data_IF_303198653134
#
_entry.id   IF_303198653134
#
_cell.length_a   1.000
_cell.length_b   1.000
_cell.length_c   1.000
_cell.angle_alpha   90.00
_cell.angle_beta   90.00
_cell.angle_gamma   90.00
#
_symmetry.space_group_name_H-M   'P 1'
#
loop_
_entity.id
_entity.type
_entity.pdbx_description
1 polymer ?
#
# COMPACT_ATOMS: atom_id res chain seq x y z
N UNK A 1 -21.26 0.44 -14.62
CA UNK A 1 -20.42 1.53 -13.76
C UNK A 1 -20.34 3.05 -14.34
N UNK A 2 -20.19 3.60 -12.99
CA UNK A 2 -20.16 4.92 -13.32
C UNK A 2 -19.08 5.26 -13.05
N UNK A 3 -17.71 5.87 -13.70
CA UNK A 3 -16.13 5.43 -13.12
C UNK A 3 -15.80 6.50 -12.54
N UNK A 4 -14.13 6.83 -11.77
CA UNK A 4 -14.53 7.30 -11.04
C UNK A 4 -12.78 7.50 -10.98
N UNK A 5 -11.85 8.74 -10.47
CA UNK A 5 -10.71 8.61 -10.39
C UNK A 5 -10.33 7.35 -9.51
N UNK A 6 -8.91 7.10 -9.51
CA UNK A 6 -8.37 5.91 -9.11
C UNK A 6 -7.03 7.23 -8.25
N UNK A 7 -7.77 7.39 -6.88
CA UNK A 7 -6.74 8.18 -6.13
C UNK A 7 -5.48 7.86 -5.85
N UNK A 8 -5.09 6.70 -6.01
CA UNK A 8 -3.44 5.96 -6.26
C UNK A 8 -2.68 6.67 -7.39
N UNK A 9 -3.48 6.71 -8.38
CA UNK A 9 -3.31 7.23 -9.96
C UNK A 9 -3.16 5.75 -10.16
N UNK A 10 -2.02 5.64 -11.39
CA UNK A 10 -1.40 4.52 -12.49
C UNK A 10 -0.40 3.92 -12.47
N UNK A 11 0.51 4.75 -11.10
CA UNK A 11 1.75 3.38 -11.16
C UNK A 11 1.19 2.35 -10.39
N UNK A 12 1.85 0.98 -10.71
CA UNK A 12 1.96 -0.30 -10.73
C UNK A 12 2.80 -0.68 -9.15
N UNK A 13 2.18 -1.42 -8.80
CA UNK A 13 3.41 -1.73 -7.45
C UNK A 13 3.28 -2.97 -6.44
N UNK A 14 4.13 -3.98 -6.05
CA UNK A 14 4.17 -4.92 -5.41
C UNK A 14 3.81 -5.99 -6.41
N UNK A 15 3.53 -7.76 -5.56
CA UNK A 15 3.63 -8.92 -5.71
C UNK A 15 2.49 -9.36 -6.54
N UNK A 16 2.26 -9.90 -7.17
CA UNK A 16 0.73 -10.88 -7.83
C UNK A 16 0.22 -11.57 -6.89
N UNK A 17 -0.96 -11.69 -6.20
CA UNK A 17 -2.03 -12.15 -5.47
C UNK A 17 -1.54 -13.60 -5.76
N UNK A 18 -1.11 -14.55 -5.23
CA UNK A 18 -0.64 -16.15 -5.93
C UNK A 18 -2.14 -17.06 -5.58
N UNK A 19 -2.43 -18.20 -6.07
CA UNK A 19 -3.20 -18.79 -6.60
C UNK A 19 -3.46 -19.39 -5.27
N UNK A 20 -4.40 -19.81 -4.80
CA UNK A 20 -4.91 -20.43 -3.29
C UNK A 20 -4.86 -19.16 -2.27
N UNK A 21 -4.42 -18.01 -2.37
CA UNK A 21 -4.32 -16.67 -1.36
C UNK A 21 -5.66 -16.01 -1.42
N UNK A 22 -6.40 -16.07 -2.16
CA UNK A 22 -7.70 -15.61 -2.61
C UNK A 22 -8.77 -14.82 -1.23
N UNK A 23 -9.00 -14.02 -1.36
CA UNK A 23 -9.89 -14.07 -0.03
C UNK A 23 -10.75 -12.46 -0.11
N UNK A 24 -11.82 -12.32 0.89
CA UNK A 24 -12.46 -10.94 0.55
C UNK A 24 -11.73 -9.87 0.47
N UNK A 25 -9.96 -9.94 0.88
CA UNK A 25 -9.58 -8.97 0.46
C UNK A 25 -8.46 -9.09 -0.42
N UNK A 26 -8.32 -9.92 -1.14
CA UNK A 26 -7.86 -10.33 -2.37
C UNK A 26 -8.85 -11.01 -3.25
N UNK A 27 -9.32 -10.29 -4.57
CA UNK A 27 -10.42 -10.90 -5.33
C UNK A 27 -9.57 -11.27 -6.83
N UNK A 28 -8.66 -10.99 -7.34
CA UNK A 28 -7.83 -11.77 -8.37
C UNK A 28 -6.46 -11.41 -8.25
N UNK A 29 -5.81 -12.24 -9.41
CA UNK A 29 -4.31 -11.96 -9.48
C UNK A 29 -3.64 -10.80 -9.99
N UNK A 30 -4.02 -9.71 -9.37
CA UNK A 30 -3.15 -8.21 -9.92
C UNK A 30 -2.32 -7.87 -8.30
N UNK A 31 -1.53 -7.12 -8.34
CA UNK A 31 -0.50 -6.29 -7.62
C UNK A 31 -1.41 -5.31 -6.87
N UNK A 32 -0.58 -5.65 -5.63
CA UNK A 32 -1.37 -4.07 -4.66
C UNK A 32 -1.52 -3.35 -4.86
N UNK A 33 -0.63 -2.14 -5.93
CA UNK A 33 -1.22 -1.06 -6.42
C UNK A 33 -1.49 -1.61 -7.88
N UNK A 34 -2.28 -1.47 -8.26
CA UNK A 34 -3.14 -1.90 -9.63
C UNK A 34 -2.73 -0.91 -10.75
N UNK A 35 -2.89 0.57 -10.12
CA UNK A 35 -2.85 1.35 -11.37
C UNK A 35 -3.97 1.81 -11.95
N UNK A 36 -5.64 1.05 -11.94
CA UNK A 36 -6.47 1.15 -12.42
C UNK A 36 -7.88 1.74 -12.09
N UNK A 37 -8.48 2.28 -12.87
CA UNK A 37 -9.97 2.53 -12.39
C UNK A 37 -10.91 1.36 -12.05
N UNK A 38 -12.11 2.09 -11.69
CA UNK A 38 -13.17 0.32 -11.34
C UNK A 38 -13.70 0.28 -12.51
N UNK A 39 -14.07 1.51 -13.27
CA UNK A 39 -14.53 0.97 -14.82
C UNK A 39 -13.27 0.02 -15.62
N UNK A 40 -12.18 -0.09 -15.56
CA UNK A 40 -11.34 -0.69 -15.87
C UNK A 40 -10.77 -1.51 -15.39
N UNK A 41 -11.07 -1.85 -14.65
CA UNK A 41 -10.78 -3.45 -13.39
C UNK A 41 -12.16 -4.17 -13.26
N UNK A 42 -13.07 -3.70 -13.98
CA UNK A 42 -14.99 -4.54 -14.24
C UNK A 42 -14.22 -5.29 -15.37
N UNK A 43 -13.67 -4.47 -16.65
CA UNK A 43 -13.51 -5.43 -18.05
C UNK A 43 -12.40 -6.12 -17.64
N UNK A 44 -11.66 -6.02 -16.59
CA UNK A 44 -10.37 -6.40 -16.67
C UNK A 44 -10.83 -8.49 -15.93
N UNK A 45 -11.97 -7.82 -14.55
CA UNK A 45 -12.70 -9.20 -14.13
C UNK A 45 -12.94 -10.19 -14.98
N UNK A 46 -14.10 -9.21 -15.68
CA UNK A 46 -15.20 -10.37 -16.56
C UNK A 46 -14.56 -11.12 -17.61
N UNK A 47 -13.28 -10.50 -18.62
CA UNK A 47 -12.57 -11.27 -19.18
C UNK A 47 -11.79 -12.33 -18.59
N UNK A 48 -11.08 -11.96 -17.54
CA UNK A 48 -10.71 -12.86 -16.42
C UNK A 48 -11.00 -14.21 -16.11
N UNK A 49 -11.86 -13.98 -15.27
CA UNK A 49 -13.08 -14.65 -14.93
C UNK A 49 -14.15 -15.38 -15.93
N UNK A 50 -14.10 -14.78 -16.92
CA UNK A 50 -15.38 -15.54 -18.13
C UNK A 50 -16.62 -15.58 -17.67
N UNK A 51 -16.99 -14.21 -17.15
CA UNK A 51 -18.29 -13.44 -16.43
C UNK A 51 -19.23 -13.64 -17.93
N UNK A 52 -20.27 -14.09 -17.53
CA UNK A 52 -21.48 -13.65 -18.05
C UNK A 52 -22.21 -12.41 -17.89
N UNK A 53 -22.13 -11.25 -17.47
CA UNK A 53 -22.58 -9.90 -17.53
C UNK A 53 -22.52 -9.31 -18.25
N UNK A 54 -23.56 -8.51 -18.91
CA UNK A 54 -23.87 -7.22 -19.46
C UNK A 54 -22.99 -6.46 -18.79
N UNK A 55 -22.11 -5.33 -19.25
CA UNK A 55 -20.94 -4.55 -18.39
C UNK A 55 -20.61 -3.05 -19.80
N UNK A 56 -21.45 -2.27 -18.77
CA UNK A 56 -21.00 -1.00 -19.24
C UNK A 56 -20.79 0.22 -18.74
N UNK A 57 -19.23 0.78 -18.87
CA UNK A 57 -18.60 1.61 -18.25
C UNK A 57 -19.13 2.97 -18.43
N UNK A 58 -19.65 3.63 -17.98
CA UNK A 58 -19.77 5.48 -18.29
C UNK A 58 -17.72 6.07 -17.90
N UNK A 59 -17.75 6.40 -18.89
CA UNK A 59 -16.30 7.02 -19.06
C UNK A 59 -16.20 8.66 -18.61
N UNK A 60 -15.14 8.67 -18.01
CA UNK A 60 -14.92 9.98 -17.43
C UNK A 60 -14.54 11.11 -18.71
N UNK A 61 -15.00 12.62 -18.53
CA UNK A 61 -14.30 13.24 -19.40
C UNK A 61 -12.96 13.97 -18.87
N UNK A 62 -11.67 14.10 -19.48
CA UNK A 62 -10.44 15.05 -19.11
C UNK A 62 -9.77 14.24 -18.14
N UNK A 63 -10.06 13.26 -17.26
CA UNK A 63 -9.51 12.70 -16.26
C UNK A 63 -7.95 12.39 -16.85
N UNK A 64 -6.45 13.15 -16.41
CA UNK A 64 -5.89 12.65 -16.65
C UNK A 64 -4.67 12.61 -15.43
N UNK A 65 -4.47 11.07 -15.75
CA UNK A 65 -3.89 9.92 -14.46
C UNK A 65 -2.35 10.11 -14.31
N UNK A 66 -1.74 10.66 -15.64
CA UNK A 66 -0.38 11.17 -15.74
C UNK A 66 -0.09 12.83 -15.41
N UNK A 67 -0.80 14.17 -15.14
CA UNK A 67 -1.05 15.30 -15.09
C UNK A 67 -0.37 15.61 -13.24
N UNK A 68 -0.03 16.15 -12.81
CA UNK A 68 0.38 16.69 -11.37
C UNK A 68 -0.61 18.15 -11.81
N UNK A 69 -1.15 18.87 -10.32
CA UNK A 69 -0.79 18.25 -9.24
C UNK A 69 -1.29 16.96 -8.59
N UNK A 70 -2.55 16.74 -8.99
CA UNK A 70 -3.29 15.71 -8.85
C UNK A 70 -2.69 14.29 -8.94
N UNK A 71 -2.55 14.09 -10.33
CA UNK A 71 -2.21 12.27 -10.59
C UNK A 71 -3.28 11.34 -11.01
N UNK A 72 -4.48 12.22 -11.35
CA UNK A 72 -5.62 11.47 -11.25
C UNK A 72 -6.51 11.94 -10.41
N UNK A 73 -6.18 12.77 -9.24
CA UNK A 73 -7.15 12.68 -8.24
C UNK A 73 -7.45 14.50 -8.65
N UNK A 74 -8.41 15.33 -9.20
CA UNK A 74 -8.97 16.59 -9.34
C UNK A 74 -8.73 17.54 -8.27
N UNK A 75 -7.36 17.86 -7.35
CA UNK A 75 -7.61 18.50 -6.16
C UNK A 75 -8.07 20.21 -6.75
N UNK A 76 -8.76 20.68 -6.16
CA UNK A 76 -9.27 21.87 -6.13
C UNK A 76 -10.76 22.09 -6.89
N UNK A 77 -11.04 20.74 -7.18
CA UNK A 77 -12.13 20.78 -8.22
C UNK A 77 -13.40 19.88 -7.77
N UNK A 78 -12.53 18.99 -7.00
CA UNK A 78 -13.63 17.75 -6.31
C UNK A 78 -13.20 17.88 -4.97
N UNK A 79 -14.38 17.54 -3.82
CA UNK A 79 -13.94 17.40 -2.03
C UNK A 79 -13.84 15.47 -2.52
N UNK A 80 -13.20 16.11 -1.21
CA UNK A 80 -12.50 14.38 -1.00
C UNK A 80 -13.66 14.00 0.48
N UNK A 81 -14.56 12.81 0.00
CA UNK A 81 -15.76 12.50 0.73
C UNK A 81 -15.10 10.80 1.16
N UNK A 82 -14.44 10.92 2.53
CA UNK A 82 -14.02 9.50 3.22
C UNK A 82 -14.75 8.54 2.71
N UNK A 83 -14.34 7.42 1.62
CA UNK A 83 -14.93 6.13 1.49
C UNK A 83 -15.00 5.16 2.15
N UNK A 84 -13.91 5.31 3.35
CA UNK A 84 -14.10 5.05 4.86
C UNK A 84 -13.57 5.34 5.95
N UNK A 85 -14.10 5.46 7.27
CA UNK A 85 -14.06 6.62 8.54
C UNK A 85 -12.36 7.03 8.61
N UNK A 86 -11.04 6.11 8.42
CA UNK A 86 -10.05 6.73 8.71
C UNK A 86 -9.18 6.60 6.87
N UNK A 87 -10.06 6.77 5.85
CA UNK A 87 -10.03 7.27 4.72
C UNK A 87 -9.65 8.77 4.34
N UNK A 88 -9.14 9.37 5.34
CA UNK A 88 -9.31 10.74 5.92
C UNK A 88 -9.07 11.73 4.66
N UNK A 89 -7.83 11.53 3.96
CA UNK A 89 -7.60 12.12 2.90
C UNK A 89 -6.54 11.78 1.90
N UNK A 90 -6.45 12.36 0.52
CA UNK A 90 -5.43 11.99 -0.71
C UNK A 90 -3.77 11.58 -0.17
N UNK A 91 -3.50 11.84 0.98
CA UNK A 91 -1.89 11.39 1.28
C UNK A 91 -2.47 9.80 1.91
N UNK A 92 -3.32 9.93 2.56
CA UNK A 92 -3.76 8.16 2.49
C UNK A 92 -4.07 7.16 1.47
N UNK A 93 -4.45 7.52 0.55
CA UNK A 93 -5.11 7.24 -0.70
C UNK A 93 -3.58 6.53 -1.21
N UNK A 94 -3.14 7.80 -1.22
CA UNK A 94 -1.80 7.34 -2.10
C UNK A 94 -0.53 6.62 -1.31
N UNK A 95 -1.01 6.46 0.01
CA UNK A 95 -0.02 5.61 0.89
C UNK A 95 -0.38 4.00 1.25
N UNK A 96 -1.82 4.04 0.73
CA UNK A 96 -2.39 2.60 1.26
C UNK A 96 -1.89 1.59 0.84
N UNK A 97 -1.65 1.35 -0.62
CA UNK A 97 -0.89 0.06 -1.12
C UNK A 97 0.16 -0.52 0.00
N UNK A 98 1.03 0.61 0.63
CA UNK A 98 2.01 -0.23 1.61
C UNK A 98 1.45 0.15 3.03
N UNK A 99 0.65 1.31 3.79
CA UNK A 99 0.06 1.46 5.14
C UNK A 99 -0.80 0.07 5.01
N UNK A 100 -1.83 -0.49 4.66
CA UNK A 100 -2.61 -1.18 4.93
C UNK A 100 -2.00 -2.39 5.32
N UNK A 101 -0.78 -2.99 5.03
CA UNK A 101 0.11 -4.32 5.19
C UNK A 101 0.23 -4.38 6.55
N UNK A 102 0.42 -2.92 7.32
CA UNK A 102 0.20 -2.70 8.41
C UNK A 102 -0.64 -3.51 9.72
N UNK A 103 -1.82 -3.49 8.95
CA UNK A 103 -3.03 -4.15 9.19
C UNK A 103 -2.55 -5.89 10.04
N UNK A 104 -1.52 -6.67 9.36
CA UNK A 104 -1.31 -7.40 9.71
C UNK A 104 -0.12 -7.50 10.88
N UNK A 105 0.55 -6.45 11.24
CA UNK A 105 1.68 -6.14 11.92
C UNK A 105 1.09 -5.33 13.23
N UNK A 106 2.33 -5.75 14.66
CA UNK A 106 2.05 -5.29 15.67
C UNK A 106 1.79 -3.98 15.60
N UNK A 107 2.35 -2.87 14.96
CA UNK A 107 2.81 -1.68 14.35
C UNK A 107 1.23 -0.45 14.37
N UNK A 108 0.95 0.16 14.88
CA UNK A 108 0.00 0.80 14.50
C UNK A 108 0.42 1.85 13.36
N UNK A 109 -0.95 1.71 12.69
CA UNK A 109 -0.89 2.16 11.47
C UNK A 109 -1.81 3.81 11.70
N UNK A 110 -1.85 3.71 12.63
CA UNK A 110 -2.51 5.72 13.08
C UNK A 110 -3.92 5.63 13.26
N UNK A 111 -4.57 4.99 13.26
CA UNK A 111 -6.05 4.55 13.71
C UNK A 111 -5.85 5.10 15.10
N UNK A 112 -7.08 5.55 15.70
CA UNK A 112 -7.06 6.27 16.62
C UNK A 112 -6.49 8.02 16.40
N UNK A 113 -5.66 8.11 15.45
CA UNK A 113 -5.35 9.99 15.48
C UNK A 113 -6.24 10.78 14.39
N UNK A 114 -5.58 11.57 14.28
CA UNK A 114 -6.23 12.62 12.79
C UNK A 114 -5.03 12.46 11.84
N UNK A 115 -4.53 11.39 11.47
CA UNK A 115 -3.18 10.70 10.39
C UNK A 115 -3.46 8.99 10.55
N UNK A 116 -4.56 8.80 10.23
CA UNK A 116 -4.44 6.74 9.80
C UNK A 116 -3.87 6.77 8.79
N UNK A 117 -2.88 6.11 8.48
CA UNK A 117 -2.50 5.27 7.21
C UNK A 117 -1.67 6.46 6.58
N UNK A 118 -1.41 7.12 7.61
CA UNK A 118 0.03 7.72 6.74
C UNK A 118 1.15 8.21 7.36
N UNK A 119 1.20 6.99 8.61
CA UNK A 119 2.40 6.60 9.47
C UNK A 119 2.42 5.21 9.86
N UNK A 120 3.14 4.75 10.87
CA UNK A 120 3.53 3.71 11.52
C UNK A 120 4.39 3.66 12.44
N UNK A 121 3.83 2.98 13.57
CA UNK A 121 5.10 3.63 14.51
C UNK A 121 4.59 2.23 16.01
N UNK A 122 5.35 2.07 16.83
CA UNK A 122 5.24 1.52 17.94
C UNK A 122 5.75 2.50 19.17
N UNK A 123 5.26 1.86 20.67
CA UNK A 123 6.11 2.67 22.00
C UNK A 123 7.59 2.34 22.05
N UNK A 124 7.93 1.20 21.09
CA UNK A 124 9.06 0.62 21.73
C UNK A 124 10.15 0.51 20.51
N UNK A 125 9.97 1.45 19.56
CA UNK A 125 10.87 1.62 18.60
C UNK A 125 11.16 2.90 18.36
N UNK A 126 12.48 3.24 17.77
CA UNK A 126 12.88 4.77 17.48
C UNK A 126 12.61 5.00 15.89
N UNK A 127 11.94 5.83 15.81
CA UNK A 127 11.56 6.47 13.80
C UNK A 127 12.87 6.45 13.59
N UNK A 128 13.26 7.51 14.33
CA UNK A 128 15.18 8.02 13.35
C UNK A 128 15.91 6.87 12.88
N UNK A 129 15.87 6.45 14.05
CA UNK A 129 17.05 4.93 13.75
C UNK A 129 16.50 4.54 12.38
N UNK A 130 15.08 4.08 12.30
CA UNK A 130 14.18 3.22 11.56
C UNK A 130 14.56 3.84 10.55
N UNK A 131 14.36 5.07 10.32
CA UNK A 131 14.78 5.83 8.53
C UNK A 131 15.92 5.49 8.55
N UNK A 132 16.79 5.77 9.30
CA UNK A 132 18.07 5.71 8.92
C UNK A 132 18.44 4.26 8.29
N UNK A 133 18.06 3.28 8.94
CA UNK A 133 18.15 1.91 8.14
C UNK A 133 17.76 1.74 6.91
N UNK A 134 16.76 1.94 7.27
CA UNK A 134 15.85 2.28 5.34
C UNK A 134 16.50 3.26 4.45
N UNK A 135 17.15 4.09 4.99
CA UNK A 135 18.20 5.02 4.00
C UNK A 135 19.00 3.93 4.14
N UNK A 136 19.72 3.44 4.75
CA UNK A 136 20.90 2.96 4.24
C UNK A 136 20.93 1.69 3.25
N UNK A 137 19.48 0.66 3.91
CA UNK A 137 19.47 -0.27 2.88
C UNK A 137 18.66 -0.54 1.77
N UNK A 138 17.83 0.60 1.44
CA UNK A 138 17.56 1.02 0.40
C UNK A 138 16.64 2.69 -0.31
N UNK A 139 17.82 3.23 -0.27
CA UNK A 139 18.06 5.15 -0.60
C UNK A 139 17.23 5.11 -1.56
N UNK A 140 16.51 3.92 -2.92
CA UNK A 140 16.14 4.10 -3.57
C UNK A 140 14.02 4.84 -4.18
N UNK A 141 14.36 3.28 -2.64
CA UNK A 141 12.95 3.18 -2.16
C UNK A 141 12.25 4.44 -1.62
N UNK A 142 12.75 5.15 -0.73
CA UNK A 142 12.17 6.62 -0.30
C UNK A 142 12.32 7.87 -1.27
N UNK A 143 12.50 7.20 -2.68
CA UNK A 143 12.00 8.67 -3.20
C UNK A 143 10.54 8.84 -3.54
N UNK A 144 10.37 10.22 -4.28
CA UNK A 144 8.49 10.68 -3.96
C UNK A 144 7.85 10.97 -2.84
N UNK A 145 8.29 11.03 -1.65
CA UNK A 145 7.81 10.89 -0.07
C UNK A 145 8.87 12.15 0.66
N UNK A 146 8.36 12.52 1.74
CA UNK A 146 9.27 13.18 2.57
C UNK A 146 8.94 12.37 3.93
N UNK A 147 9.88 11.45 4.73
CA UNK A 147 9.37 10.54 5.76
C UNK A 147 10.38 11.74 7.32
N UNK A 148 9.20 11.78 8.38
CA UNK A 148 9.37 12.37 9.16
C UNK A 148 9.37 11.73 10.59
N UNK A 149 10.59 11.47 11.61
CA UNK A 149 10.12 11.09 12.96
C UNK A 149 8.91 11.90 13.44
N UNK A 150 7.98 11.38 14.18
CA UNK A 150 6.63 11.36 15.06
C UNK A 150 6.23 11.16 16.58
N UNK A 151 5.78 11.62 17.32
CA UNK A 151 5.22 10.95 18.25
C UNK A 151 3.61 11.18 17.84
N UNK A 152 2.95 9.83 18.04
CA UNK A 152 1.79 9.87 18.59
C UNK A 152 1.01 8.99 19.66
N UNK A 153 -0.42 8.97 20.07
CA UNK A 153 -0.90 8.39 20.78
C UNK A 153 -2.30 8.28 20.26
N UNK A 154 -2.35 7.18 19.84
CA UNK A 154 -3.91 6.32 19.57
C UNK A 154 -4.89 6.36 20.54
N UNK A 155 -6.38 6.91 20.50
CA UNK A 155 -7.58 6.94 21.28
C UNK A 155 -7.85 5.45 20.90
N UNK A 156 -8.10 4.31 19.65
CA UNK A 156 -8.59 3.31 19.67
C UNK A 156 -7.23 2.56 18.77
N UNK A 157 -7.62 1.06 18.76
CA UNK A 157 -6.85 -0.03 18.02
C UNK A 157 -5.58 -0.53 18.50
N UNK A 158 -4.60 0.04 17.56
CA UNK A 158 -3.18 -0.74 18.01
C UNK A 158 -2.22 0.36 19.22
N UNK A 159 -2.08 0.10 20.10
CA UNK A 159 -1.34 0.72 21.25
C UNK A 159 -2.21 2.28 21.82
N UNK A 160 -3.27 1.39 22.13
CA UNK A 160 -4.14 2.71 22.66
C UNK A 160 -3.61 3.34 23.89
N UNK A 161 -3.99 4.51 24.07
CA UNK A 161 -3.05 5.29 25.49
C UNK A 161 -1.92 5.33 25.94
N UNK A 162 -0.76 4.66 24.64
CA UNK A 162 0.74 4.79 24.59
C UNK A 162 1.01 5.57 23.68
N UNK A 163 2.21 6.45 24.01
CA UNK A 163 3.10 7.05 23.25
C UNK A 163 3.90 5.94 22.30
N UNK A 164 3.18 6.03 21.22
CA UNK A 164 4.22 5.95 19.92
C UNK A 164 5.18 6.72 19.50
N UNK A 165 6.38 5.88 19.09
CA UNK A 165 7.37 6.79 18.12
C UNK A 165 6.96 6.02 16.83
N UNK A 166 7.35 6.77 15.27
CA UNK A 166 6.96 6.83 14.45
C UNK A 166 7.30 7.51 13.26
N UNK A 167 7.21 6.80 11.98
CA UNK A 167 7.46 7.53 10.72
C UNK A 167 5.94 8.05 10.10
N UNK A 168 5.92 8.92 9.67
CA UNK A 168 4.79 9.90 8.96
C UNK A 168 5.50 9.69 7.67
N UNK A 169 4.71 9.61 6.38
CA UNK A 169 5.13 9.66 4.90
C UNK A 169 4.39 11.00 4.70
N UNK A 170 4.45 11.91 4.29
CA UNK A 170 4.44 12.94 3.54
C UNK A 170 4.38 12.64 2.13
N UNK A 171 2.87 13.00 1.48
CA UNK A 171 3.35 13.06 0.00
C UNK A 171 2.27 14.37 -0.97
N UNK A 172 1.97 15.07 0.51
CA UNK A 172 1.42 16.40 -0.08
C UNK A 172 2.12 17.57 0.00
N UNK A 173 3.64 17.39 -0.19
CA UNK A 173 4.48 18.46 -0.31
C UNK A 173 5.06 18.40 -1.46
N UNK A 174 6.13 19.02 -1.92
CA UNK A 174 6.54 19.39 -3.06
C UNK A 174 7.40 18.18 -3.19
N UNK A 175 8.24 17.89 -2.44
CA UNK A 175 9.68 16.34 -2.77
C UNK A 175 8.42 15.28 -3.23
N UNK A 176 6.64 15.03 -3.42
CA UNK A 176 5.89 13.97 -3.76
C UNK A 176 6.20 14.04 -5.23
N UNK A 177 6.79 12.83 -5.82
CA UNK A 177 7.01 12.99 -7.56
C UNK A 177 6.41 11.26 -7.32
N UNK A 178 4.95 11.20 -8.18
CA UNK A 178 4.02 10.13 -8.28
C UNK A 178 4.72 9.32 -8.65
N UNK A 179 5.55 9.41 -9.54
CA UNK A 179 5.97 8.03 -10.55
C UNK A 179 7.21 7.15 -9.99
N UNK A 180 8.21 8.39 -8.64
CA UNK A 180 8.64 7.62 -8.43
C UNK A 180 8.11 7.00 -6.51
N UNK A 181 7.40 7.28 -6.27
CA UNK A 181 6.72 6.89 -4.54
C UNK A 181 5.98 5.77 -4.84
N UNK A 182 6.86 4.81 -3.93
CA UNK A 182 6.72 3.07 -4.51
C UNK A 182 6.27 2.65 -2.40
N UNK A 183 4.77 3.06 -2.24
CA UNK A 183 4.49 3.00 -1.12
C UNK A 183 4.52 1.38 -0.48
N UNK A 184 4.43 0.22 -1.38
CA UNK A 184 4.19 -1.00 -1.22
C UNK A 184 5.91 -1.58 -0.96
N UNK A 185 7.05 -1.03 -2.16
CA UNK A 185 8.53 -1.06 -1.40
C UNK A 185 8.49 -0.18 -0.30
N UNK A 186 8.20 0.82 0.26
CA UNK A 186 8.25 2.10 1.20
C UNK A 186 8.05 1.09 3.02
N UNK A 187 7.11 0.46 2.64
CA UNK A 187 6.62 0.21 3.90
C UNK A 187 6.98 -1.45 4.34
N UNK A 188 7.30 -2.25 3.09
CA UNK A 188 8.10 -3.51 3.12
C UNK A 188 9.79 -3.16 3.66
N UNK A 189 10.71 -2.10 3.30
CA UNK A 189 11.47 -1.14 4.06
C UNK A 189 11.25 -0.65 5.08
N UNK A 190 10.42 -0.18 5.87
CA UNK A 190 10.18 -0.07 7.35
C UNK A 190 10.17 -1.52 7.90
N UNK A 191 9.69 -2.64 7.73
CA UNK A 191 9.62 -3.66 8.28
C UNK A 191 10.87 -4.22 8.36
N UNK A 192 12.08 -4.71 7.16
CA UNK A 192 12.55 -4.98 6.60
C UNK A 192 14.14 -4.03 8.24
N UNK A 193 13.86 -3.03 8.06
CA UNK A 193 14.33 -1.97 9.02
C UNK A 193 14.44 -2.71 10.57
N UNK A 194 13.34 -2.45 10.76
CA UNK A 194 12.48 -2.90 12.44
C UNK A 194 13.17 -4.19 12.40
N UNK A 195 13.03 -5.40 11.64
CA UNK A 195 13.59 -6.76 11.89
C UNK A 195 14.92 -6.31 11.94
N UNK A 196 15.89 -5.69 11.32
CA UNK A 196 17.11 -5.58 11.13
C UNK A 196 18.04 -5.00 12.55
N UNK A 197 17.20 -3.72 13.36
CA UNK A 197 17.38 -2.91 14.35
C UNK A 197 16.46 -4.13 15.38
N UNK A 198 15.78 -4.90 15.27
CA UNK A 198 15.10 -5.75 16.86
C UNK A 198 15.29 -6.83 15.93
N UNK A 199 16.11 -7.83 15.98
CA UNK A 199 16.26 -9.12 15.43
C UNK A 199 14.31 -10.33 15.93
N UNK A 200 14.34 -9.80 17.49
CA UNK A 200 13.25 -10.69 17.92
C UNK A 200 12.30 -9.76 18.03
N UNK A 201 11.45 -8.97 17.65
CA UNK A 201 10.84 -7.99 17.78
C UNK A 201 9.27 -8.65 17.03
N UNK A 202 8.01 -8.65 18.08
CA UNK A 202 7.14 -9.60 17.32
C UNK A 202 6.17 -8.70 16.75
N UNK A 203 7.07 -8.90 15.01
CA UNK A 203 6.81 -7.66 13.91
C UNK A 203 5.03 -8.25 13.97
N UNK A 204 4.51 -9.33 13.27
CA UNK A 204 3.55 -9.76 12.86
C UNK A 204 2.04 -10.22 13.36
N UNK A 205 1.23 -10.09 13.39
CA UNK A 205 0.13 -10.79 14.15
C UNK A 205 -0.41 -11.76 13.49
N UNK A 206 -0.43 -13.00 14.50
CA UNK A 206 -1.65 -14.02 13.89
C UNK A 206 -2.41 -13.80 14.92
N UNK A 207 -3.80 -13.69 13.90
CA UNK A 207 -5.50 -13.25 13.88
C UNK A 207 -5.91 -13.68 12.86
N UNK A 208 -7.21 -13.81 13.19
CA UNK A 208 -8.13 -14.14 12.28
C UNK A 208 -8.07 -12.96 10.96
N UNK A 209 -8.27 -12.86 9.63
CA UNK A 209 -8.27 -11.44 9.06
C UNK A 209 -9.25 -11.71 8.05
N UNK A 210 -10.07 -11.13 8.25
CA UNK A 210 -11.57 -10.85 6.93
C UNK A 210 -11.92 -12.36 6.00
N UNK A 211 -12.38 -13.64 7.23
CA UNK A 211 -12.58 -14.32 7.39
C UNK A 211 -12.16 -15.51 7.14
N UNK A 212 -10.33 -15.29 7.06
CA UNK A 212 -9.38 -15.74 7.47
C UNK A 212 -8.77 -16.28 8.66
N UNK A 213 -8.81 -17.68 8.68
CA UNK A 213 -8.37 -18.31 10.07
C UNK A 213 -6.96 -19.15 10.42
N UNK A 214 -6.95 -19.96 8.94
CA UNK A 214 -5.14 -20.42 9.64
C UNK A 214 -4.16 -19.63 8.48
N UNK A 215 -4.34 -19.04 7.99
CA UNK A 215 -3.19 -17.52 7.53
C UNK A 215 -2.78 -16.68 8.54
N UNK A 216 -1.39 -16.09 8.39
CA UNK A 216 -0.86 -14.79 8.79
C UNK A 216 -1.42 -13.51 8.24
N UNK A 217 -1.86 -12.47 8.50
CA UNK A 217 -2.72 -11.92 7.84
C UNK A 217 -2.41 -11.12 7.26
N UNK A 218 -0.78 -10.58 7.54
CA UNK A 218 0.32 -10.02 6.73
C UNK A 218 0.37 -10.74 5.09
N UNK A 219 0.40 -12.46 5.39
CA UNK A 219 0.31 -13.15 3.64
C UNK A 219 -1.20 -13.06 3.26
N UNK A 220 -1.97 -12.89 4.28
CA UNK A 220 -3.44 -12.73 3.42
C UNK A 220 -3.40 -11.06 2.73
N UNK A 221 -3.12 -10.07 3.25
CA UNK A 221 -2.98 -8.98 2.86
C UNK A 221 -2.06 -8.71 1.78
N UNK A 222 -1.14 -9.32 1.47
CA UNK A 222 0.16 -9.35 0.59
C UNK A 222 -0.24 -10.21 -0.33
N UNK A 223 -1.13 -10.84 0.28
CA UNK A 223 -1.26 -11.84 -1.59
C UNK A 223 -0.37 -13.50 -1.54
N UNK A 224 0.48 -13.49 -0.47
CA UNK A 224 1.05 -14.02 -0.26
C UNK A 224 2.56 -14.07 0.64
N UNK A 225 3.22 -15.31 1.35
CA UNK A 225 4.32 -15.07 2.07
C UNK A 225 5.65 -14.52 1.69
N UNK A 226 5.54 -14.45 0.26
CA UNK A 226 6.81 -13.81 0.01
C UNK A 226 7.80 -12.31 0.36
N UNK A 227 6.81 -11.41 0.57
CA UNK A 227 7.31 -9.81 1.35
C UNK A 227 7.28 -10.52 2.75
N UNK A 228 6.64 -11.28 3.61
CA UNK A 228 7.20 -11.27 5.09
C UNK A 228 8.70 -11.91 4.80
N UNK A 229 8.78 -13.63 4.42
CA UNK A 229 9.72 -14.20 3.96
C UNK A 229 11.08 -13.43 3.59
N UNK A 230 11.21 -12.02 3.13
CA UNK A 230 11.85 -11.28 2.27
C UNK A 230 12.16 -10.41 3.68
N UNK A 231 11.43 -9.93 4.17
CA UNK A 231 11.71 -9.16 5.71
C UNK A 231 12.01 -9.95 6.65
N UNK A 232 11.91 -11.68 7.00
CA UNK A 232 12.09 -11.93 8.12
C UNK A 232 13.91 -12.94 7.85
N UNK A 233 14.11 -12.95 6.36
CA UNK A 233 15.50 -13.19 6.13
C UNK A 233 16.56 -12.55 6.50
N UNK A 234 17.61 -12.47 7.03
CA UNK A 234 18.53 -11.58 7.84
C UNK A 234 19.62 -11.70 5.94
N UNK A 235 19.48 -12.23 5.41
CA UNK A 235 20.57 -12.23 4.38
C UNK A 235 19.94 -11.74 3.41
N UNK A 236 18.42 -11.42 2.98
CA UNK A 236 17.86 -10.56 1.42
C UNK A 236 18.05 -9.81 1.85
N UNK A 237 18.07 -9.28 0.59
CA UNK A 237 18.94 -7.62 -0.09
C UNK A 237 17.47 -7.13 -0.80
N UNK A 238 17.63 -5.60 -1.24
CA UNK A 238 16.63 -5.21 -2.24
C UNK A 238 16.41 -5.96 -3.37
N UNK A 239 17.16 -6.61 -3.83
CA UNK A 239 17.63 -6.94 -5.59
C UNK A 239 16.89 -8.16 -5.56
N UNK A 240 16.40 -8.92 -4.26
CA UNK A 240 15.98 -10.07 -4.16
C UNK A 240 14.18 -9.62 -3.85
N UNK A 241 14.50 -8.72 -3.23
CA UNK A 241 12.42 -8.39 -3.45
C UNK A 241 12.32 -7.49 -4.68
N UNK A 242 13.00 -6.93 -5.45
CA UNK A 242 12.80 -6.54 -6.98
C UNK A 242 13.03 -7.58 -8.12
N UNK A 243 13.48 -8.73 -7.27
CA UNK A 243 13.40 -9.92 -8.39
C UNK A 243 12.04 -10.86 -8.47
N UNK A 244 11.33 -10.69 -7.00
CA UNK A 244 10.43 -11.30 -6.96
C UNK A 244 9.09 -10.30 -7.33
N UNK A 245 9.25 -8.72 -7.58
CA UNK A 245 7.89 -7.99 -7.50
C UNK A 245 8.31 -7.64 -8.71
N UNK A 246 9.21 -7.27 -9.35
CA UNK A 246 9.16 -6.50 -10.76
C UNK A 246 8.92 -7.56 -11.85
N UNK A 247 9.17 -8.98 -12.04
CA UNK A 247 8.15 -9.41 -13.14
C UNK A 247 6.62 -9.80 -13.27
N UNK A 248 6.10 -8.93 -11.91
CA UNK A 248 5.00 -9.46 -11.59
C UNK A 248 4.16 -8.20 -11.98
N UNK A 249 5.12 -6.87 -11.76
CA UNK A 249 4.96 -5.27 -12.05
C UNK A 249 4.36 -5.36 -13.65
N UNK A 250 5.76 -5.98 -14.48
CA UNK A 250 6.20 -6.07 -15.79
C UNK A 250 4.78 -7.04 -16.53
N UNK A 251 4.27 -7.80 -15.78
CA UNK A 251 3.35 -8.74 -16.23
C UNK A 251 2.07 -8.18 -16.48
N UNK A 252 1.56 -7.47 -15.42
CA UNK A 252 0.49 -6.92 -15.15
C UNK A 252 0.19 -5.37 -15.44
N UNK A 253 1.44 -4.72 -16.01
CA UNK A 253 1.31 -3.50 -17.18
C UNK A 253 0.92 -3.74 -18.63
N UNK A 254 1.38 -5.32 -19.21
CA UNK A 254 1.07 -5.55 -19.99
C UNK A 254 -0.23 -6.26 -19.97
N UNK A 255 -0.87 -6.80 -18.98
CA UNK A 255 -2.21 -7.75 -18.96
C UNK A 255 -3.33 -6.95 -18.98
N UNK A 256 -2.65 -5.25 -18.41
CA UNK A 256 -4.11 -4.26 -18.06
C UNK A 256 -4.30 -3.28 -19.18
N UNK A 257 -3.20 -3.36 -20.30
CA UNK A 257 -3.35 -2.40 -21.08
C UNK A 257 -4.88 -2.46 -22.44
N UNK A 258 -5.06 -3.77 -22.84
CA UNK A 258 -6.61 -3.52 -23.65
C UNK A 258 -7.68 -3.21 -22.75
N UNK A 259 -7.40 -2.78 -21.53
CA UNK A 259 -8.40 -2.57 -20.34
C UNK A 259 -8.51 -1.18 -20.05
N UNK A 260 -7.63 -0.39 -20.54
CA UNK A 260 -7.10 0.88 -19.68
C UNK A 260 -8.35 1.90 -20.94
N UNK A 261 -8.69 2.62 -20.40
CA UNK A 261 -9.52 3.74 -20.81
C UNK A 261 -8.85 4.73 -20.97
N UNK A 262 -8.23 5.85 -20.58
CA UNK A 262 -7.51 6.76 -19.92
C UNK A 262 -6.01 7.32 -19.99
#
# INVERSE_FOLDING_TARGET
MLDRPNPAGRPVEGTTLLPGWESFVGAGPMPMRHGMTLGEMGRWFIDHFKLDVEYRVIEMEGWAPDQGPGFGWPIGERSWINPSPNAANLSMARAYAGTVMLEGTTLSEGRGTTRPLELFGAPDIDARAVIAEMQAFAPAWLKGCTLRDCWFEPTFHKHVHQLCNGVQIHVDDPAYDHAAFRPWRLQALGFKAIRRLYPDYALWRDFPYEYVFDKLAIDVINGGPGLREWVDDPASTPADLEALAGPDEAAWVEARKPYLLY
#
